data_IF_293264556613
#
_entry.id   IF_293264556613
#
_cell.length_a   1.000
_cell.length_b   1.000
_cell.length_c   1.000
_cell.angle_alpha   90.00
_cell.angle_beta   90.00
_cell.angle_gamma   90.00
#
_symmetry.space_group_name_H-M   'P 1'
#
loop_
_entity.id
_entity.type
_entity.pdbx_description
1 polymer ?
#
# COMPACT_ATOMS: atom_id res chain seq x y z
N UNK A 1 -17.06 -3.89 5.92
CA UNK A 1 -15.45 -4.09 6.73
C UNK A 1 -14.72 -2.97 6.18
N UNK A 2 -13.47 -2.78 6.75
CA UNK A 2 -12.77 -2.16 6.69
C UNK A 2 -11.47 -2.86 6.73
N UNK A 3 -10.75 -2.42 5.96
CA UNK A 3 -9.08 -3.02 5.63
C UNK A 3 -8.44 -1.98 5.44
N UNK A 4 -7.05 -2.56 6.25
CA UNK A 4 -6.15 -1.78 6.32
C UNK A 4 -4.74 -2.45 5.04
N UNK A 5 -3.79 -1.53 4.36
CA UNK A 5 -2.43 -1.61 3.68
C UNK A 5 -1.43 -1.26 4.24
N UNK A 6 -0.57 -2.14 4.48
CA UNK A 6 0.63 -1.65 4.17
C UNK A 6 1.28 -2.02 3.38
N UNK A 7 2.17 -0.93 2.52
CA UNK A 7 3.40 -1.29 1.71
C UNK A 7 4.70 -1.17 2.29
N UNK A 8 5.66 -2.10 2.16
CA UNK A 8 7.24 -2.24 2.26
C UNK A 8 7.92 -1.78 0.89
N UNK A 9 8.25 -0.98 0.63
CA UNK A 9 8.85 -0.85 -0.40
C UNK A 9 10.35 -0.66 -0.63
N UNK A 10 10.64 -1.31 -1.59
CA UNK A 10 12.32 -1.67 -1.96
C UNK A 10 12.42 -1.03 -3.33
N UNK A 11 13.63 -1.34 -4.05
CA UNK A 11 13.57 -0.70 -5.39
C UNK A 11 12.69 -1.58 -6.46
N UNK A 12 13.03 -2.56 -6.21
CA UNK A 12 12.60 -3.72 -7.29
C UNK A 12 11.02 -4.00 -6.83
N UNK A 13 10.73 -4.83 -5.72
CA UNK A 13 9.37 -5.29 -5.20
C UNK A 13 8.93 -4.30 -4.29
N UNK A 14 7.48 -4.57 -3.87
CA UNK A 14 6.81 -3.94 -3.27
C UNK A 14 6.51 -5.10 -2.47
N UNK A 15 6.05 -5.27 -0.79
CA UNK A 15 5.34 -5.97 -0.37
C UNK A 15 3.89 -5.28 0.17
N UNK A 16 2.98 -6.25 -0.47
CA UNK A 16 1.64 -5.35 -0.01
C UNK A 16 1.04 -6.14 1.12
N UNK A 17 0.71 -6.07 2.01
CA UNK A 17 -0.16 -6.61 3.26
C UNK A 17 -1.37 -5.72 3.51
N UNK A 18 -2.21 -6.64 3.32
CA UNK A 18 -3.45 -6.31 3.55
C UNK A 18 -3.71 -6.84 4.82
N UNK A 19 -4.50 -6.05 5.98
CA UNK A 19 -5.40 -6.94 7.08
C UNK A 19 -6.55 -6.06 7.21
N UNK A 20 -7.27 -6.75 7.94
CA UNK A 20 -8.66 -6.32 8.56
C UNK A 20 -8.09 -5.82 9.83
N UNK A 21 -9.84 -4.93 10.64
CA UNK A 21 -9.88 -4.40 11.74
C UNK A 21 -9.02 -4.81 12.65
N UNK A 22 -9.12 -6.32 12.99
CA UNK A 22 -8.36 -6.99 13.89
C UNK A 22 -6.80 -7.27 14.49
N UNK A 23 -6.90 -6.39 12.81
CA UNK A 23 -5.25 -7.18 12.48
C UNK A 23 -4.91 -8.03 11.94
N UNK A 24 -5.51 -9.07 11.60
CA UNK A 24 -5.35 -10.36 11.01
C UNK A 24 -5.03 -10.15 9.85
N UNK A 25 -3.43 -10.63 8.97
CA UNK A 25 -3.53 -10.39 7.75
C UNK A 25 -4.20 -11.90 6.61
N UNK A 26 -4.67 -10.69 6.05
CA UNK A 26 -5.80 -11.18 4.68
C UNK A 26 -5.24 -11.67 3.55
N UNK A 27 -4.53 -11.00 3.56
CA UNK A 27 -3.41 -11.48 1.88
C UNK A 27 -1.54 -10.53 1.68
N UNK A 28 -0.82 -11.41 1.88
CA UNK A 28 0.44 -10.57 1.64
C UNK A 28 0.94 -11.33 0.49
N UNK A 29 1.46 -10.32 -0.64
CA UNK A 29 2.20 -10.53 -1.61
C UNK A 29 3.25 -10.02 -1.95
N UNK A 30 4.06 -10.02 -2.99
CA UNK A 30 5.37 -9.11 -3.20
C UNK A 30 4.84 -8.69 -5.20
N UNK A 31 5.10 -7.80 -5.05
CA UNK A 31 4.73 -7.07 -6.88
C UNK A 31 5.96 -6.48 -7.30
N UNK A 32 6.25 -5.97 -8.37
CA UNK A 32 6.95 -5.10 -9.11
C UNK A 32 6.45 -3.38 -8.18
N UNK A 33 7.85 -2.62 -7.92
CA UNK A 33 7.54 -1.11 -7.46
C UNK A 33 7.16 -0.53 -8.85
N UNK A 34 5.59 -0.54 -9.20
CA UNK A 34 4.98 0.27 -9.81
C UNK A 34 3.95 0.39 -9.17
N UNK A 35 3.52 1.27 -9.91
CA UNK A 35 1.82 1.99 -9.68
C UNK A 35 0.99 1.07 -9.99
N UNK A 36 1.42 0.66 -11.21
CA UNK A 36 0.51 -0.40 -11.83
C UNK A 36 0.10 -1.55 -11.24
N UNK A 37 1.07 -2.35 -10.62
CA UNK A 37 1.32 -3.46 -10.44
C UNK A 37 0.63 -3.36 -8.68
N UNK A 38 0.87 -2.36 -8.01
CA UNK A 38 0.60 -2.07 -6.83
C UNK A 38 -1.27 -2.37 -6.83
N UNK A 39 -1.28 -1.41 -7.86
CA UNK A 39 -2.80 -0.92 -8.00
C UNK A 39 -3.80 -2.15 -8.49
N UNK A 40 -3.02 -3.17 -9.42
CA UNK A 40 -3.59 -4.44 -9.50
C UNK A 40 -4.02 -5.20 -8.46
N UNK A 41 -3.20 -5.52 -7.93
CA UNK A 41 -3.37 -6.02 -6.01
C UNK A 41 -4.70 -5.00 -5.62
N UNK A 42 -4.65 -4.02 -5.04
CA UNK A 42 -5.74 -3.19 -4.49
C UNK A 42 -6.85 -3.48 -5.00
N UNK A 43 -6.56 -3.29 -6.44
CA UNK A 43 -7.84 -3.67 -7.08
C UNK A 43 -9.11 -4.71 -7.29
N UNK A 44 -7.49 -6.08 -7.51
CA UNK A 44 -8.18 -7.23 -7.47
C UNK A 44 -9.15 -7.49 -6.92
N UNK A 45 -8.56 -7.08 -5.24
CA UNK A 45 -9.45 -7.55 -4.02
C UNK A 45 -10.83 -7.22 -3.53
N UNK A 46 -11.19 -5.78 -4.20
CA UNK A 46 -12.15 -5.65 -4.05
C UNK A 46 -12.64 -5.07 -2.60
N UNK A 47 -11.80 -4.70 -2.33
CA UNK A 47 -12.20 -4.65 -0.07
C UNK A 47 -12.07 -3.28 0.00
N UNK A 48 -12.79 -2.91 0.73
CA UNK A 48 -13.15 -1.34 1.48
C UNK A 48 -12.09 -0.84 1.91
N UNK A 49 -11.21 -0.65 1.37
CA UNK A 49 -9.54 -0.37 2.08
C UNK A 49 -10.35 1.45 2.45
N UNK A 50 -9.81 1.34 4.22
CA UNK A 50 -9.59 2.48 4.53
C UNK A 50 -8.54 3.50 4.61
N UNK A 51 -7.37 2.71 4.72
CA UNK A 51 -5.87 3.28 4.84
C UNK A 51 -5.32 2.62 4.51
N UNK A 52 -3.98 3.23 3.26
CA UNK A 52 -2.91 2.27 3.10
C UNK A 52 -1.51 3.63 3.22
N UNK A 53 -1.03 2.74 4.28
CA UNK A 53 0.50 3.17 5.10
C UNK A 53 1.44 3.09 4.19
N UNK A 54 2.55 3.76 3.86
CA UNK A 54 3.32 3.90 2.89
C UNK A 54 4.74 4.29 3.31
N UNK A 55 5.79 3.64 4.07
CA UNK A 55 7.03 4.23 4.90
C UNK A 55 7.54 5.46 4.18
N UNK A 56 8.19 6.18 4.37
CA UNK A 56 9.04 7.51 3.70
C UNK A 56 10.48 6.80 3.09
N UNK A 57 10.60 7.09 2.52
CA UNK A 57 11.93 6.42 1.92
C UNK A 57 12.05 7.35 0.31
N UNK A 58 13.16 6.93 -0.17
CA UNK A 58 13.77 7.18 -1.79
C UNK A 58 12.24 7.16 -2.91
N UNK A 59 11.64 6.21 -3.12
CA UNK A 59 10.85 6.07 -3.76
C UNK A 59 9.31 6.64 -3.63
N UNK A 60 8.86 6.86 -2.13
CA UNK A 60 7.86 7.43 -1.32
C UNK A 60 6.86 8.30 -2.05
N UNK A 61 7.93 8.95 -2.38
CA UNK A 61 7.00 10.43 -2.99
C UNK A 61 6.35 10.32 -4.45
N UNK A 62 7.00 9.51 -5.22
CA UNK A 62 6.84 9.29 -6.17
C UNK A 62 5.32 8.17 -6.51
N UNK A 63 5.31 6.73 -5.48
CA UNK A 63 4.43 6.10 -5.23
C UNK A 63 3.22 6.74 -4.65
N UNK A 64 3.83 7.92 -3.64
CA UNK A 64 2.34 8.41 -2.64
C UNK A 64 1.50 9.00 -4.10
N UNK A 65 1.93 9.65 -4.88
CA UNK A 65 1.82 10.71 -5.56
C UNK A 65 0.68 9.88 -6.39
N UNK A 66 1.20 8.85 -7.23
CA UNK A 66 0.63 8.14 -8.21
C UNK A 66 -0.67 6.99 -7.65
N UNK A 67 -0.70 6.81 -6.03
CA UNK A 67 -1.65 6.25 -5.28
C UNK A 67 -3.00 7.00 -4.99
N UNK A 68 -2.38 8.41 -4.65
CA UNK A 68 -3.15 9.56 -4.47
C UNK A 68 -3.79 9.98 -5.85
N UNK A 69 -3.06 9.90 -6.80
CA UNK A 69 -4.03 10.22 -7.85
C UNK A 69 -5.05 9.69 -8.33
N UNK A 70 -5.26 8.04 -8.04
CA UNK A 70 -5.87 7.25 -8.24
C UNK A 70 -7.15 7.18 -7.66
N UNK A 71 -6.88 8.04 -6.30
CA UNK A 71 -8.13 8.24 -5.56
C UNK A 71 -8.00 7.32 -4.35
N UNK A 72 -6.84 6.59 -3.94
CA UNK A 72 -6.61 6.11 -3.06
C UNK A 72 -6.11 6.80 -1.74
N UNK A 73 -7.02 6.23 -0.40
CA UNK A 73 -6.59 6.39 1.23
C UNK A 73 -5.00 6.27 1.53
N UNK A 74 -4.48 7.07 0.61
CA UNK A 74 -2.58 6.62 1.09
C UNK A 74 -2.43 7.81 2.24
N UNK A 75 -1.62 7.32 2.89
CA UNK A 75 -1.00 7.90 3.79
C UNK A 75 0.55 7.82 3.93
N UNK A 76 1.50 8.98 4.00
CA UNK A 76 2.96 9.13 4.18
C UNK A 76 3.59 8.32 5.66
N UNK A 77 4.02 7.23 5.93
CA UNK A 77 4.62 7.34 7.21
C UNK A 77 5.47 7.94 7.50
N UNK A 78 6.24 8.32 8.38
CA UNK A 78 7.30 8.81 8.79
C UNK A 78 8.31 8.19 9.28
N UNK A 79 9.83 7.95 9.31
CA UNK A 79 10.32 7.11 10.23
C UNK A 79 9.98 8.12 11.81
N UNK A 80 9.84 6.89 12.59
CA UNK A 80 9.87 7.36 13.76
C UNK A 80 10.76 8.28 14.22
N UNK A 81 10.97 9.40 15.49
CA UNK A 81 11.88 9.50 15.94
C UNK A 81 12.19 9.45 17.27
#
# INVERSE_FOLDING_TARGET
MQYYVGLDVSVKETSVCIIDKAGKVIREVKVATTPVAILAVLTEEALAIERIGLEAGPLSQWLYSALAEAGLPVILLRPGI
#
